data_IF_161888519206
#
_entry.id   IF_161888519206
#
_cell.length_a   1.000
_cell.length_b   1.000
_cell.length_c   1.000
_cell.angle_alpha   90.00
_cell.angle_beta   90.00
_cell.angle_gamma   90.00
#
_symmetry.space_group_name_H-M   'P 1'
#
loop_
_entity.id
_entity.type
_entity.pdbx_description
1 polymer ?
#
# COMPACT_ATOMS: atom_id res chain seq x y z
N UNK A 1 58.13 -9.24 27.91
CA UNK A 1 57.12 -9.33 27.12
C UNK A 1 55.37 -9.49 27.59
N UNK A 2 55.35 -7.74 27.74
CA UNK A 2 54.15 -7.42 27.91
C UNK A 2 52.87 -7.24 27.07
N UNK A 3 51.98 -7.65 26.78
CA UNK A 3 50.33 -7.61 26.13
C UNK A 3 49.56 -7.75 26.91
N UNK A 4 48.56 -7.00 27.17
CA UNK A 4 47.17 -6.64 27.66
C UNK A 4 46.62 -6.43 26.35
N UNK A 5 45.51 -7.15 26.87
CA UNK A 5 44.67 -7.80 25.78
C UNK A 5 43.72 -6.21 25.15
N UNK A 6 43.44 -6.10 24.30
CA UNK A 6 42.48 -4.87 23.65
C UNK A 6 41.42 -5.76 23.27
N UNK A 7 40.31 -4.43 24.41
CA UNK A 7 39.05 -5.16 24.36
C UNK A 7 38.50 -4.25 23.19
N UNK A 8 37.66 -5.28 22.46
CA UNK A 8 37.39 -5.04 20.95
C UNK A 8 35.58 -4.79 21.30
N UNK A 9 35.45 -3.15 20.92
CA UNK A 9 34.05 -2.61 21.44
C UNK A 9 33.86 -2.72 19.65
N UNK A 10 32.81 -3.48 19.94
CA UNK A 10 31.22 -3.51 18.48
C UNK A 10 31.38 -2.00 18.00
N UNK A 11 31.60 -1.33 17.14
CA UNK A 11 30.74 0.01 16.78
C UNK A 11 29.77 0.01 15.87
N UNK A 12 28.34 -0.03 17.17
CA UNK A 12 27.32 0.52 16.61
C UNK A 12 27.49 1.32 15.54
N UNK A 13 27.01 1.25 14.16
CA UNK A 13 27.43 2.21 12.90
C UNK A 13 25.48 2.60 13.14
N UNK A 14 25.16 3.47 14.09
CA UNK A 14 24.12 4.62 14.01
C UNK A 14 23.95 5.05 12.70
N UNK A 15 22.88 4.66 11.58
CA UNK A 15 22.73 5.19 10.60
C UNK A 15 22.19 6.52 10.98
N UNK A 16 22.74 7.67 10.75
CA UNK A 16 22.07 9.01 10.53
C UNK A 16 20.97 9.13 9.73
N UNK A 17 20.17 8.99 9.25
CA UNK A 17 19.34 9.65 8.80
C UNK A 17 19.54 11.05 8.41
N UNK A 18 20.23 11.77 7.22
CA UNK A 18 20.48 12.92 6.95
C UNK A 18 19.16 13.50 6.82
N UNK A 19 18.12 14.42 7.29
CA UNK A 19 17.06 15.19 7.13
C UNK A 19 16.93 16.90 6.59
N UNK A 20 18.14 16.46 5.17
CA UNK A 20 18.50 17.74 4.60
C UNK A 20 18.21 17.33 3.14
N UNK A 21 16.84 17.63 2.86
CA UNK A 21 16.26 18.47 1.43
C UNK A 21 14.92 18.66 1.93
N UNK A 22 15.22 20.60 2.08
CA UNK A 22 13.93 21.37 2.23
C UNK A 22 12.95 21.47 0.48
N UNK A 23 12.38 21.72 0.57
CA UNK A 23 11.12 22.42 0.37
C UNK A 23 11.18 22.83 -1.36
N UNK A 24 11.41 22.12 -2.35
CA UNK A 24 10.50 22.37 -3.79
C UNK A 24 9.01 22.24 -3.68
N UNK A 25 8.19 23.23 -4.17
CA UNK A 25 6.94 22.78 -4.58
C UNK A 25 6.88 22.25 -5.53
N UNK A 26 6.62 21.17 -5.36
CA UNK A 26 6.18 20.07 -6.49
C UNK A 26 5.19 20.82 -7.45
N UNK A 27 4.81 20.90 -8.31
CA UNK A 27 3.61 21.45 -8.98
C UNK A 27 2.67 19.77 -8.82
N UNK A 28 1.92 19.89 -8.77
CA UNK A 28 1.25 18.61 -8.76
C UNK A 28 1.03 18.63 -9.98
N UNK A 29 1.33 17.50 -10.86
CA UNK A 29 1.01 17.17 -12.35
C UNK A 29 -0.84 16.88 -11.99
N UNK A 30 -1.35 17.82 -13.38
CA UNK A 30 -2.74 17.50 -13.90
C UNK A 30 -3.10 16.04 -14.35
N UNK A 31 -2.79 15.29 -13.82
CA UNK A 31 -3.56 13.67 -13.84
C UNK A 31 -4.63 13.41 -14.32
N UNK A 32 -4.91 13.27 -15.85
CA UNK A 32 -6.21 12.81 -16.09
C UNK A 32 -6.97 12.15 -15.32
N UNK A 33 -7.71 11.38 -14.85
CA UNK A 33 -8.49 10.17 -14.14
C UNK A 33 -8.37 9.34 -15.55
N UNK A 34 -7.76 8.60 -16.44
CA UNK A 34 -7.87 8.36 -17.35
C UNK A 34 -7.52 6.37 -16.91
N UNK A 35 -8.46 5.80 -17.21
CA UNK A 35 -8.71 4.43 -16.72
C UNK A 35 -8.89 3.92 -18.30
N UNK A 36 -7.93 2.70 -18.79
CA UNK A 36 -8.38 2.08 -19.77
C UNK A 36 -9.37 1.58 -19.35
N UNK A 37 -10.34 1.01 -20.62
CA UNK A 37 -10.93 -0.77 -20.52
C UNK A 37 -10.06 -1.41 -20.24
N UNK A 38 -10.50 -2.86 -20.01
CA UNK A 38 -10.44 -3.79 -19.71
C UNK A 38 -9.39 -4.80 -20.38
N UNK A 39 -8.20 -4.87 -20.66
CA UNK A 39 -7.55 -5.64 -21.65
C UNK A 39 -7.05 -7.43 -21.34
N UNK A 40 -6.94 -7.38 -22.66
CA UNK A 40 -7.50 -9.15 -22.52
C UNK A 40 -5.87 -9.99 -21.97
N UNK A 41 -5.11 -8.98 -22.44
CA UNK A 41 -3.58 -10.10 -21.60
C UNK A 41 -2.94 -9.97 -21.09
N UNK A 42 -2.59 -8.23 -19.96
CA UNK A 42 -2.09 -8.33 -18.72
C UNK A 42 -3.19 -6.87 -18.10
N UNK A 43 -2.90 -7.21 -16.50
CA UNK A 43 -3.47 -6.13 -15.82
C UNK A 43 -2.82 -4.89 -15.79
N UNK A 44 -3.56 -3.47 -16.22
CA UNK A 44 -3.86 -2.73 -15.74
C UNK A 44 -3.05 -1.62 -14.49
N UNK A 45 -2.17 -0.98 -14.93
CA UNK A 45 -2.01 -0.24 -12.94
C UNK A 45 -1.81 0.94 -13.22
N UNK A 46 -3.12 1.71 -12.33
CA UNK A 46 -2.84 3.25 -12.41
C UNK A 46 -1.78 4.07 -11.90
N UNK A 47 -2.33 5.48 -11.94
CA UNK A 47 -0.61 6.13 -10.92
C UNK A 47 -1.64 6.04 -9.90
N UNK A 48 -1.30 6.28 -8.78
CA UNK A 48 -1.54 6.67 -7.32
C UNK A 48 -2.86 7.61 -7.27
N UNK A 49 -3.88 7.04 -6.73
CA UNK A 49 -5.22 7.85 -6.33
C UNK A 49 -4.57 9.54 -5.52
N UNK A 50 -5.11 10.01 -5.37
CA UNK A 50 -4.74 11.38 -4.63
C UNK A 50 -5.18 11.23 -3.37
N UNK A 51 -6.26 11.16 -3.15
CA UNK A 51 -6.86 10.24 -1.92
C UNK A 51 -6.22 9.39 -1.10
N UNK A 52 -6.20 8.45 -1.03
CA UNK A 52 -5.99 6.68 -0.52
C UNK A 52 -4.17 6.47 -0.51
N UNK A 53 -3.72 7.15 -1.72
CA UNK A 53 -2.28 6.88 -2.23
C UNK A 53 -1.91 5.03 -2.93
N UNK A 54 -3.45 4.70 -3.19
CA UNK A 54 -3.17 3.39 -3.49
C UNK A 54 -3.37 3.68 -5.26
N UNK A 55 -2.88 2.93 -6.19
CA UNK A 55 -2.54 2.62 -7.07
C UNK A 55 -3.76 1.79 -7.37
N UNK A 56 -4.79 1.94 -8.63
CA UNK A 56 -5.88 1.16 -8.82
C UNK A 56 -5.79 0.55 -10.14
N UNK A 57 -6.02 -0.86 -9.79
CA UNK A 57 -5.87 -1.91 -10.73
C UNK A 57 -7.16 -1.99 -12.02
N UNK A 58 -7.03 -2.08 -13.02
CA UNK A 58 -7.70 -3.03 -13.73
C UNK A 58 -7.60 -4.42 -14.19
N UNK A 59 -8.34 -5.55 -13.82
CA UNK A 59 -7.91 -6.51 -13.96
C UNK A 59 -7.91 -7.02 -15.27
N UNK A 60 -7.20 -8.27 -15.91
CA UNK A 60 -7.27 -8.55 -17.14
C UNK A 60 -8.43 -9.74 -16.96
N UNK A 61 -9.50 -9.92 -18.23
CA UNK A 61 -10.43 -11.37 -18.43
C UNK A 61 -9.63 -11.94 -19.01
N UNK A 62 -9.16 -13.06 -19.55
CA UNK A 62 -9.12 -13.79 -20.07
C UNK A 62 -10.03 -14.31 -20.83
N UNK A 63 -10.22 -15.12 -22.14
CA UNK A 63 -11.39 -15.84 -23.21
C UNK A 63 -11.87 -16.65 -22.41
N UNK A 64 -11.08 -17.59 -21.97
CA UNK A 64 -11.96 -18.35 -21.63
C UNK A 64 -11.65 -18.71 -20.02
N UNK A 65 -12.06 -17.91 -19.24
CA UNK A 65 -12.51 -17.38 -17.70
C UNK A 65 -13.22 -18.60 -17.19
N UNK A 66 -12.96 -19.23 -16.41
CA UNK A 66 -13.70 -20.36 -15.50
C UNK A 66 -14.33 -19.53 -14.11
N UNK A 67 -15.08 -20.14 -13.91
CA UNK A 67 -15.37 -19.35 -12.66
C UNK A 67 -14.72 -19.59 -11.20
N UNK A 68 -13.60 -20.50 -11.11
CA UNK A 68 -12.95 -19.91 -10.03
C UNK A 68 -11.85 -19.18 -10.56
N UNK A 69 -11.14 -18.82 -11.49
CA UNK A 69 -10.37 -17.62 -11.68
C UNK A 69 -11.54 -16.30 -12.26
N UNK A 70 -12.66 -16.28 -12.06
CA UNK A 70 -13.85 -15.14 -12.47
C UNK A 70 -13.95 -15.00 -10.38
N UNK A 71 -14.49 -15.84 -9.40
CA UNK A 71 -14.18 -15.64 -8.74
C UNK A 71 -13.41 -15.26 -7.73
N UNK A 72 -11.76 -15.56 -8.32
CA UNK A 72 -10.38 -14.68 -7.60
C UNK A 72 -10.19 -13.80 -8.18
N UNK A 73 -10.58 -12.94 -9.45
CA UNK A 73 -10.36 -11.98 -10.15
C UNK A 73 -11.68 -10.76 -9.30
N UNK A 74 -12.76 -11.75 -9.17
CA UNK A 74 -13.34 -10.81 -8.07
C UNK A 74 -13.47 -9.99 -6.64
N UNK A 75 -12.79 -11.01 -5.97
CA UNK A 75 -12.18 -11.30 -4.66
C UNK A 75 -10.99 -10.69 -4.80
N UNK A 76 -9.87 -10.43 -5.45
CA UNK A 76 -9.32 -9.07 -5.10
C UNK A 76 -9.76 -8.07 -5.75
N UNK A 77 -10.44 -7.99 -6.99
CA UNK A 77 -11.05 -6.32 -7.08
C UNK A 77 -12.29 -5.71 -5.55
N UNK A 78 -12.40 -6.88 -5.13
CA UNK A 78 -13.61 -6.73 -3.71
C UNK A 78 -12.64 -6.17 -2.19
N UNK A 79 -11.32 -6.74 -2.57
CA UNK A 79 -10.37 -6.64 -1.35
C UNK A 79 -10.04 -5.48 -1.87
N UNK A 80 -9.44 -5.05 -3.07
CA UNK A 80 -8.74 -3.78 -3.64
C UNK A 80 -10.13 -2.53 -3.07
N UNK A 81 -11.01 -2.68 -4.10
CA UNK A 81 -12.33 -1.69 -3.57
C UNK A 81 -11.99 -0.96 -2.26
N UNK A 82 -12.28 -2.58 -0.56
CA UNK A 82 -12.23 -2.34 0.45
C UNK A 82 -10.87 -1.74 0.99
N UNK A 83 -9.74 -1.88 0.57
CA UNK A 83 -8.66 -1.33 1.10
C UNK A 83 -8.02 0.21 0.52
N UNK A 84 -9.01 0.65 -0.41
CA UNK A 84 -9.25 1.93 -1.33
C UNK A 84 -9.89 2.92 0.04
N UNK A 85 -10.88 2.60 0.06
CA UNK A 85 -12.16 2.87 0.97
C UNK A 85 -11.49 3.35 2.45
N UNK A 86 -11.04 2.22 3.19
CA UNK A 86 -10.64 2.56 4.34
C UNK A 86 -9.15 3.56 4.35
N UNK A 87 -8.00 3.55 2.99
CA UNK A 87 -7.01 4.46 2.85
C UNK A 87 -7.63 5.75 2.89
N UNK A 88 -8.95 6.03 1.90
CA UNK A 88 -9.18 7.51 1.63
C UNK A 88 -10.32 7.94 3.13
N UNK A 89 -10.59 7.11 3.72
CA UNK A 89 -11.17 7.38 4.73
C UNK A 89 -10.34 7.73 6.04
N UNK A 90 -9.64 6.96 5.74
CA UNK A 90 -7.96 7.41 7.12
C UNK A 90 -6.98 7.69 6.82
N UNK A 91 -6.67 8.31 5.53
CA UNK A 91 -5.87 9.68 4.90
C UNK A 91 -6.83 10.99 5.56
N UNK A 92 -8.06 11.25 5.10
CA UNK A 92 -8.78 12.20 5.35
C UNK A 92 -8.89 12.34 6.44
N UNK A 93 -9.11 11.82 7.27
CA UNK A 93 -9.18 11.88 8.89
C UNK A 93 -7.85 12.26 9.28
N UNK A 94 -6.83 11.41 8.83
CA UNK A 94 -5.64 11.94 9.66
C UNK A 94 -5.30 13.33 9.04
N UNK A 95 -5.66 13.81 7.57
CA UNK A 95 -5.40 15.24 7.13
C UNK A 95 -6.06 16.35 8.26
N UNK A 96 -6.95 16.42 8.48
CA UNK A 96 -7.53 17.03 8.98
C UNK A 96 -7.85 17.03 10.57
N UNK A 97 -7.07 15.61 11.26
CA UNK A 97 -6.64 16.05 12.69
C UNK A 97 -5.50 16.65 12.43
N UNK A 98 -4.92 16.79 11.92
CA UNK A 98 -3.12 17.01 11.63
C UNK A 98 -2.98 18.55 11.16
N UNK A 99 -4.38 19.22 10.70
CA UNK A 99 -4.61 20.30 10.27
C UNK A 99 -5.06 21.13 11.85
N UNK A 100 -6.22 20.29 12.42
CA UNK A 100 -6.43 21.04 13.50
C UNK A 100 -5.14 21.13 14.76
N UNK A 101 -4.21 20.06 14.83
CA UNK A 101 -3.51 20.47 15.65
C UNK A 101 -2.43 21.11 15.51
N UNK A 102 -2.19 21.28 14.20
CA UNK A 102 -1.22 22.40 13.82
C UNK A 102 -1.52 23.42 14.20
N UNK A 103 -2.65 23.86 14.13
CA UNK A 103 -3.45 25.50 13.55
C UNK A 103 -3.74 25.39 15.36
N UNK A 104 -3.71 24.60 16.22
CA UNK A 104 -4.22 24.80 17.65
C UNK A 104 -2.81 25.20 18.71
N UNK A 105 -1.80 24.35 17.97
CA UNK A 105 -0.65 24.63 18.24
C UNK A 105 0.59 25.91 17.84
N UNK A 106 -0.14 26.47 16.75
CA UNK A 106 0.20 27.68 16.19
C UNK A 106 -0.62 29.29 17.19
N UNK A 107 -1.83 28.89 17.51
CA UNK A 107 -2.36 30.15 17.72
C UNK A 107 -1.98 29.71 19.55
N UNK A 108 -1.43 28.60 19.97
CA UNK A 108 -0.95 28.56 21.63
C UNK A 108 0.14 29.14 21.10
N UNK A 109 1.32 29.38 20.37
CA UNK A 109 2.09 29.87 20.36
C UNK A 109 1.88 31.51 19.96
N UNK A 110 0.76 32.44 19.90
CA UNK A 110 0.74 33.14 19.16
C UNK A 110 1.05 33.53 17.88
N UNK A 111 0.96 32.71 17.02
CA UNK A 111 1.33 32.56 15.90
C UNK A 111 0.17 32.21 14.97
N UNK A 112 -0.05 32.82 13.96
CA UNK A 112 -0.76 32.28 12.45
C UNK A 112 -0.75 31.55 11.55
N UNK A 113 -1.48 30.73 10.91
CA UNK A 113 -1.06 29.53 10.23
C UNK A 113 0.57 29.94 8.49
N UNK A 114 -0.18 30.69 8.03
CA UNK A 114 0.91 31.54 7.38
C UNK A 114 2.04 32.85 7.81
N UNK A 115 3.31 32.34 7.59
CA UNK A 115 3.99 33.55 7.60
C UNK A 115 3.63 35.02 7.14
N UNK A 116 4.77 35.97 6.94
CA UNK A 116 4.16 37.32 6.72
C UNK A 116 4.54 37.38 4.70
N UNK A 117 5.50 36.36 4.50
CA UNK A 117 5.78 35.75 3.43
C UNK A 117 4.70 34.40 2.37
N UNK A 118 3.74 34.20 3.39
CA UNK A 118 2.22 33.37 2.69
C UNK A 118 2.63 31.96 2.84
N UNK A 119 3.86 31.78 3.21
CA UNK A 119 3.69 30.42 3.67
C UNK A 119 3.60 29.31 4.70
N UNK A 120 3.42 28.08 4.41
CA UNK A 120 2.93 27.58 5.99
C UNK A 120 3.35 27.19 6.40
N UNK A 121 3.47 27.65 8.48
CA UNK A 121 4.32 27.65 9.21
C UNK A 121 4.14 26.11 9.43
N UNK A 122 5.59 24.99 9.32
CA UNK A 122 5.56 23.96 10.25
C UNK A 122 5.69 24.00 11.21
N UNK A 123 5.71 23.25 12.19
CA UNK A 123 6.25 23.11 13.86
C UNK A 123 6.88 22.30 13.69
N UNK A 124 7.92 22.05 14.84
CA UNK A 124 8.97 21.54 15.13
C UNK A 124 8.51 19.97 15.57
N UNK A 125 9.16 19.09 14.97
CA UNK A 125 9.57 17.74 15.09
C UNK A 125 9.02 16.87 16.24
N UNK A 126 9.46 17.54 17.31
CA UNK A 126 9.22 17.25 18.76
C UNK A 126 7.46 17.30 18.94
N UNK A 127 6.94 18.30 18.54
CA UNK A 127 5.37 18.83 18.94
C UNK A 127 4.61 18.06 17.84
N UNK A 128 5.43 17.71 16.77
CA UNK A 128 4.90 16.64 15.90
C UNK A 128 4.53 15.56 16.23
N UNK A 129 5.65 14.76 16.80
CA UNK A 129 5.58 13.38 17.56
C UNK A 129 4.38 13.23 18.81
N UNK A 130 4.41 14.03 19.43
CA UNK A 130 3.17 13.86 20.08
C UNK A 130 1.88 13.56 19.70
N UNK A 131 1.40 14.27 18.13
CA UNK A 131 0.34 14.61 17.42
C UNK A 131 0.80 12.99 17.21
N UNK A 132 1.61 12.77 16.39
CA UNK A 132 1.68 11.09 15.46
C UNK A 132 1.35 9.94 16.71
N UNK A 133 1.72 10.16 18.21
CA UNK A 133 1.86 8.86 18.89
C UNK A 133 0.24 9.02 19.25
N UNK A 134 -0.89 10.48 19.63
CA UNK A 134 -1.82 10.22 20.22
C UNK A 134 -2.80 9.80 19.10
N UNK A 135 -2.15 10.05 17.67
CA UNK A 135 -3.26 10.10 16.25
C UNK A 135 -3.10 7.91 16.48
N UNK A 136 -1.94 7.88 16.17
CA UNK A 136 -2.00 6.08 16.65
C UNK A 136 -2.81 5.47 17.58
N UNK A 137 -2.57 6.19 18.84
CA UNK A 137 -3.11 5.23 19.96
C UNK A 137 -4.48 5.20 19.26
N UNK A 138 -5.18 6.33 19.62
CA UNK A 138 -6.62 6.50 19.17
C UNK A 138 -6.84 5.91 18.47
N UNK A 139 -6.42 5.29 17.19
CA UNK A 139 -6.25 4.61 16.11
C UNK A 139 -6.30 3.19 16.39
N UNK A 140 -5.67 2.78 17.12
CA UNK A 140 -5.27 1.36 17.62
C UNK A 140 -6.03 0.26 17.36
N UNK A 141 -6.61 0.22 17.76
CA UNK A 141 -8.19 -0.85 17.53
C UNK A 141 -8.54 -0.83 16.27
N UNK A 142 -8.86 0.29 15.62
CA UNK A 142 -9.35 0.11 14.46
C UNK A 142 -8.60 -0.48 12.89
N UNK A 143 -6.78 -0.26 13.60
CA UNK A 143 -6.09 -0.55 12.72
C UNK A 143 -5.93 -2.05 12.54
N UNK A 144 -6.11 -2.42 13.98
CA UNK A 144 -5.77 -4.03 14.35
C UNK A 144 -7.01 -4.49 13.78
N UNK A 145 -8.16 -4.26 13.76
CA UNK A 145 -9.42 -4.86 12.88
C UNK A 145 -8.93 -4.99 11.28
N UNK A 146 -8.60 -3.48 11.03
CA UNK A 146 -8.25 -3.36 9.66
C UNK A 146 -7.04 -4.69 9.35
N UNK A 147 -6.15 -4.70 9.74
CA UNK A 147 -5.16 -5.67 9.46
C UNK A 147 -5.12 -6.80 9.67
N UNK A 148 -6.43 -7.55 10.69
CA UNK A 148 -6.41 -8.36 10.32
C UNK A 148 -7.18 -9.29 9.42
N UNK A 149 -8.81 -8.17 8.87
CA UNK A 149 -9.53 -8.52 8.26
C UNK A 149 -8.41 -8.64 6.57
N UNK A 150 -7.22 -7.68 6.46
CA UNK A 150 -6.81 -7.61 5.20
C UNK A 150 -5.80 -8.85 5.21
N UNK A 151 -5.41 -9.98 6.30
CA UNK A 151 -5.11 -10.80 6.07
C UNK A 151 -5.90 -12.12 6.10
N UNK A 152 -6.75 -11.30 6.55
CA UNK A 152 -8.19 -12.56 6.00
C UNK A 152 -8.56 -13.16 4.87
N UNK A 153 -8.61 -11.90 4.16
CA UNK A 153 -8.77 -11.87 2.89
C UNK A 153 -7.81 -12.05 1.65
N UNK A 154 -6.45 -11.60 2.17
CA UNK A 154 -5.20 -11.71 1.44
C UNK A 154 -4.51 -13.59 1.41
N UNK A 155 -4.68 -14.54 2.60
CA UNK A 155 -5.40 -15.49 2.90
C UNK A 155 -5.73 -16.31 2.01
N UNK A 156 -7.26 -15.73 1.68
CA UNK A 156 -8.12 -16.85 0.90
C UNK A 156 -7.94 -16.31 -0.80
N UNK A 157 -7.90 -14.96 -0.94
CA UNK A 157 -7.01 -15.06 -2.24
C UNK A 157 -5.70 -15.92 -2.93
N UNK A 158 -4.75 -16.08 -1.60
CA UNK A 158 -3.41 -16.93 -1.83
C UNK A 158 -4.03 -17.96 -1.79
N UNK A 159 -4.94 -19.01 -1.15
CA UNK A 159 -5.64 -20.32 -1.16
C UNK A 159 -6.51 -20.37 -2.40
N UNK A 160 -6.48 -19.68 -2.90
CA UNK A 160 -7.69 -19.58 -3.62
C UNK A 160 -7.23 -19.33 -5.47
N UNK A 161 -5.59 -18.53 -5.46
CA UNK A 161 -4.76 -18.73 -6.51
C UNK A 161 -4.04 -20.06 -6.43
N UNK A 162 -3.78 -20.72 -5.17
CA UNK A 162 -2.99 -21.72 -5.52
C UNK A 162 -4.07 -22.56 -5.92
N UNK A 163 -5.34 -23.04 -5.46
CA UNK A 163 -6.61 -23.89 -6.06
C UNK A 163 -6.66 -23.29 -7.98
N UNK A 164 -6.65 -22.45 -8.13
CA UNK A 164 -6.61 -21.88 -9.96
C UNK A 164 -5.19 -22.76 -10.78
N UNK A 165 -4.10 -22.47 -9.96
CA UNK A 165 -2.99 -23.05 -10.59
C UNK A 165 -2.97 -24.61 -10.41
N UNK A 166 -3.10 -25.64 -8.96
CA UNK A 166 -3.06 -26.53 -8.91
C UNK A 166 -3.79 -27.01 -10.73
N UNK A 167 -5.61 -26.52 -10.41
CA UNK A 167 -6.10 -26.85 -11.69
C UNK A 167 -5.81 -26.95 -13.00
N UNK A 168 -5.08 -25.61 -13.33
CA UNK A 168 -4.35 -25.48 -14.82
C UNK A 168 -3.27 -26.38 -14.89
N UNK A 169 -2.72 -26.49 -13.71
CA UNK A 169 -1.45 -27.51 -14.00
C UNK A 169 -2.28 -29.30 -14.48
N UNK A 170 -3.21 -29.82 -13.72
CA UNK A 170 -4.24 -31.06 -14.05
C UNK A 170 -4.23 -31.04 -15.19
N UNK A 171 -5.20 -29.77 -15.74
CA UNK A 171 -5.82 -30.12 -17.20
C UNK A 171 -4.76 -30.23 -18.45
N UNK A 172 -3.57 -29.19 -18.08
CA UNK A 172 -2.45 -29.30 -18.76
C UNK A 172 -1.94 -31.06 -19.11
N UNK A 173 -1.92 -31.82 -17.47
CA UNK A 173 -1.47 -32.82 -17.77
C UNK A 173 -2.34 -33.69 -18.36
N UNK A 174 -3.48 -33.58 -18.02
CA UNK A 174 -4.65 -35.05 -18.59
C UNK A 174 -4.65 -34.60 -20.06
N UNK A 175 -4.45 -33.14 -20.28
CA UNK A 175 -4.33 -33.07 -22.18
C UNK A 175 -3.13 -33.40 -22.72
N UNK A 176 -1.88 -33.42 -22.04
CA UNK A 176 -0.90 -34.28 -22.66
C UNK A 176 -0.93 -35.36 -22.65
N UNK A 177 -1.70 -36.19 -21.97
CA UNK A 177 -1.36 -37.90 -21.69
C UNK A 177 -2.53 -38.16 -22.98
N UNK A 178 -3.90 -37.50 -22.95
CA UNK A 178 -4.74 -37.70 -23.38
C UNK A 178 -3.72 -37.55 -25.72
N UNK A 179 -3.32 -36.48 -25.58
CA UNK A 179 -1.48 -36.39 -26.93
C UNK A 179 -1.36 -37.74 -27.41
N UNK A 180 -0.42 -38.29 -25.95
CA UNK A 180 0.78 -39.41 -26.19
C UNK A 180 -0.47 -40.48 -26.42
N UNK A 181 -1.65 -41.30 -25.33
CA UNK A 181 -2.84 -42.21 -26.01
C UNK A 181 -2.96 -42.17 -27.90
N UNK A 182 -3.36 -40.78 -28.20
CA UNK A 182 -3.76 -40.90 -29.49
C UNK A 182 -3.05 -41.04 -30.54
N UNK A 183 -1.56 -41.12 -30.21
CA UNK A 183 -0.54 -41.00 -31.02
C UNK A 183 -0.29 -42.07 -31.24
N UNK A 184 -0.08 -42.78 -29.96
CA UNK A 184 0.29 -44.68 -29.71
C UNK A 184 -0.99 -45.83 -30.66
N UNK A 185 -1.97 -45.12 -31.00
CA UNK A 185 -2.97 -45.82 -31.10
C UNK A 185 -2.80 -45.88 -33.27
N UNK A 186 -2.11 -45.41 -33.71
CA UNK A 186 -1.30 -44.96 -35.17
C UNK A 186 -0.52 -45.79 -35.68
#
# INVERSE_FOLDING_TARGET
MNSPNKTLISALNIRQCSSKLATKQDKTPKRSPFRPAVSSTHDWIGPPNPLSNLRPIVYHIPENESDLQKRLRHLRQETENWNHDFWTKQNFSFTKEKEEFIISQLKANGLTPRDEEGRRRSLDSEVMAVFYKGFLDTNRVRHSSYNNEWYRRNFTITMLMARVALRNIWRTVAKRKDKNNSTSTT
#
